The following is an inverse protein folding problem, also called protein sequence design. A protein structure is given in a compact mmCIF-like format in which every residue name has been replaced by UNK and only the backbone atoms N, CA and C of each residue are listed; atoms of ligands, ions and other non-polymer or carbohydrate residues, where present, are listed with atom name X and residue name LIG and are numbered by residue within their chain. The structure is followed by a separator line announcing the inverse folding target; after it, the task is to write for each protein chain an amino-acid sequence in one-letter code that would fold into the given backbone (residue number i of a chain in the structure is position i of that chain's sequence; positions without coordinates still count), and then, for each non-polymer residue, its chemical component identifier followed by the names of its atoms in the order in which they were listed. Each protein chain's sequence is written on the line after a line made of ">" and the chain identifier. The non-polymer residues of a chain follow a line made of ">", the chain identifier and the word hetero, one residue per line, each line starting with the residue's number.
data_IF_620006533469
#
_entry.id   IF_620006533469
#
_cell.length_a   1.000
_cell.length_b   1.000
_cell.length_c   1.000
_cell.angle_alpha   90.00
_cell.angle_beta   90.00
_cell.angle_gamma   90.00
#
_symmetry.space_group_name_H-M   'P 1'
#
loop_
_entity.id
_entity.type
_entity.pdbx_description
1 polymer ?
#
# COMPACT_ATOMS: atom_id res chain seq x y z
N UNK A 1 -14.37 17.85 7.92
CA UNK A 1 -13.80 16.52 8.70
C UNK A 1 -14.66 15.86 9.77
N UNK A 2 -14.65 14.54 9.46
CA UNK A 2 -15.68 13.62 10.03
C UNK A 2 -14.60 12.60 10.57
N UNK A 3 -13.88 13.04 11.63
CA UNK A 3 -13.31 12.10 13.09
C UNK A 3 -14.19 12.01 14.17
N UNK A 4 -13.99 11.27 14.20
CA UNK A 4 -14.90 11.04 16.03
C UNK A 4 -13.52 10.59 17.00
N UNK A 5 -12.78 11.84 17.25
CA UNK A 5 -12.29 12.50 17.82
C UNK A 5 -12.35 13.68 18.69
N UNK A 6 -12.17 14.49 19.62
CA UNK A 6 -11.82 15.58 20.47
C UNK A 6 -10.63 15.62 20.82
N UNK A 7 -9.96 16.81 20.07
CA UNK A 7 -7.99 17.08 20.49
C UNK A 7 -8.54 17.82 21.69
N UNK A 8 -7.54 17.30 22.57
CA UNK A 8 -7.22 17.96 23.82
C UNK A 8 -6.29 19.00 23.92
N UNK A 9 -5.55 18.76 23.15
CA UNK A 9 -4.11 20.35 22.73
C UNK A 9 -5.12 20.44 20.82
N UNK A 10 -5.56 20.83 20.54
CA UNK A 10 -6.30 21.60 19.15
C UNK A 10 -5.16 21.61 18.23
N UNK A 11 -3.60 22.71 18.40
CA UNK A 11 -2.77 22.70 17.58
C UNK A 11 -1.80 21.41 17.04
N UNK A 12 -1.95 20.48 17.64
CA UNK A 12 -1.06 19.11 17.04
C UNK A 12 -1.93 18.83 15.88
N UNK A 13 -3.85 18.69 15.76
CA UNK A 13 -4.60 18.65 14.65
C UNK A 13 -3.96 19.61 13.86
N UNK A 14 -3.95 21.27 13.95
CA UNK A 14 -3.34 21.62 13.10
C UNK A 14 -2.02 21.33 12.41
N UNK A 15 -0.81 21.33 13.27
CA UNK A 15 -0.04 20.86 12.64
C UNK A 15 -0.39 19.79 11.93
N UNK A 16 -0.73 18.65 11.93
CA UNK A 16 -1.31 17.40 11.31
C UNK A 16 -1.38 17.73 9.94
N UNK A 17 -2.69 18.89 9.76
CA UNK A 17 -3.05 19.44 8.34
C UNK A 17 -1.65 20.42 7.48
N UNK A 18 -1.03 20.52 8.02
CA UNK A 18 -0.13 21.74 7.65
C UNK A 18 1.27 21.14 6.56
N UNK A 19 1.26 20.99 5.76
CA UNK A 19 2.34 20.23 5.05
C UNK A 19 3.12 21.26 5.03
N UNK A 20 4.67 20.27 4.87
CA UNK A 20 5.99 21.23 4.95
C UNK A 20 6.11 22.65 3.62
N UNK A 21 5.47 22.16 2.11
CA UNK A 21 5.69 23.83 1.20
C UNK A 21 4.94 24.67 1.90
N UNK A 22 3.91 24.46 2.94
CA UNK A 22 3.25 25.77 3.62
C UNK A 22 4.02 26.07 4.88
N UNK A 23 4.96 25.46 5.80
CA UNK A 23 5.66 25.70 6.56
C UNK A 23 6.98 25.14 7.00
N UNK A 24 8.05 25.09 6.37
CA UNK A 24 9.67 24.29 6.05
C UNK A 24 9.97 24.14 7.81
N UNK A 25 9.07 25.14 9.17
CA UNK A 25 9.56 24.65 10.27
C UNK A 25 8.63 23.66 11.16
N UNK A 26 6.97 24.18 10.93
CA UNK A 26 5.66 23.55 11.90
C UNK A 26 5.02 22.97 11.15
N UNK A 27 5.34 21.61 10.43
CA UNK A 27 4.56 20.70 9.70
C UNK A 27 4.41 19.54 10.10
N UNK A 28 3.40 18.76 9.17
CA UNK A 28 3.35 17.15 9.53
C UNK A 28 4.16 16.11 10.03
N UNK A 29 5.22 16.42 8.77
CA UNK A 29 6.36 15.65 8.36
C UNK A 29 6.49 14.81 10.03
N UNK A 30 7.26 15.43 11.38
CA UNK A 30 6.94 14.43 12.32
C UNK A 30 6.01 13.92 13.06
N UNK A 31 4.94 13.97 13.27
CA UNK A 31 3.83 13.90 12.81
C UNK A 31 3.16 12.52 12.10
N UNK A 32 3.46 12.23 10.94
CA UNK A 32 3.30 11.39 10.03
C UNK A 32 4.80 10.45 10.19
N UNK A 33 6.07 10.67 10.72
CA UNK A 33 6.62 9.48 10.91
C UNK A 33 6.20 8.67 12.01
N UNK A 34 5.45 9.25 13.33
CA UNK A 34 4.91 8.50 14.65
C UNK A 34 3.87 7.63 14.28
N UNK A 35 2.98 8.65 13.41
CA UNK A 35 1.67 8.22 12.82
C UNK A 35 1.86 6.92 12.05
N UNK A 36 2.60 6.85 10.77
CA UNK A 36 3.07 5.79 10.43
C UNK A 36 3.14 4.25 11.20
N UNK A 37 4.02 4.15 12.16
CA UNK A 37 4.43 3.40 13.07
C UNK A 37 3.03 2.97 14.15
N UNK A 38 2.72 4.22 14.39
CA UNK A 38 1.34 4.10 15.42
C UNK A 38 0.08 2.96 14.14
N UNK A 39 -0.44 3.38 12.94
CA UNK A 39 -0.97 2.87 12.20
C UNK A 39 -0.67 1.50 12.08
N UNK A 40 0.71 1.11 11.36
CA UNK A 40 1.28 0.06 11.05
C UNK A 40 1.32 -1.25 12.33
N UNK A 41 1.25 -0.90 13.27
CA UNK A 41 0.99 -1.75 14.47
C UNK A 41 -0.15 -2.02 15.06
N UNK A 42 -1.12 -1.19 14.72
CA UNK A 42 -2.57 -1.38 14.91
C UNK A 42 -3.14 -1.98 13.82
N UNK A 43 -3.01 -1.70 12.63
CA UNK A 43 -3.27 -2.67 11.41
C UNK A 43 -2.71 -3.87 12.05
N UNK A 44 -1.19 -4.24 12.04
CA UNK A 44 -0.96 -5.36 12.17
C UNK A 44 -1.67 -6.31 13.07
N UNK A 45 -1.31 -5.55 14.32
CA UNK A 45 -2.78 -5.99 15.56
C UNK A 45 -4.07 -6.30 15.46
N UNK A 46 -4.89 -5.87 14.51
CA UNK A 46 -5.99 -5.96 13.91
C UNK A 46 -5.86 -7.24 13.33
N UNK A 47 -4.84 -7.76 12.53
CA UNK A 47 -5.10 -8.40 11.25
C UNK A 47 -4.78 -9.96 12.27
N UNK A 48 -3.70 -10.00 13.16
CA UNK A 48 -3.08 -10.95 13.88
C UNK A 48 -4.38 -11.56 14.26
N UNK A 49 -5.22 -10.40 15.51
CA UNK A 49 -6.21 -11.01 15.86
C UNK A 49 -7.23 -11.70 14.95
N UNK A 50 -7.51 -10.93 13.66
CA UNK A 50 -8.91 -11.49 13.02
C UNK A 50 -8.36 -12.62 12.08
N UNK A 51 -7.39 -12.96 11.67
CA UNK A 51 -6.97 -14.31 11.12
C UNK A 51 -5.57 -14.90 11.57
N UNK A 52 -6.36 -15.73 13.14
CA UNK A 52 -5.04 -16.19 13.78
C UNK A 52 -4.76 -17.43 12.85
N UNK A 53 -5.29 -18.35 11.44
CA UNK A 53 -4.77 -19.74 10.94
C UNK A 53 -4.10 -18.83 9.56
N UNK A 54 -3.91 -17.37 9.51
CA UNK A 54 -3.15 -17.54 8.41
C UNK A 54 -1.40 -17.35 8.72
N UNK A 55 -0.73 -17.61 7.62
CA UNK A 55 1.07 -17.58 7.30
C UNK A 55 0.94 -15.82 7.16
N UNK A 56 2.75 -15.47 8.20
CA UNK A 56 2.72 -14.83 8.10
C UNK A 56 3.18 -13.89 6.84
N UNK A 57 3.48 -14.43 5.84
CA UNK A 57 3.24 -14.00 4.05
C UNK A 57 2.12 -13.56 3.72
N UNK A 58 0.60 -13.78 4.27
CA UNK A 58 -0.27 -13.24 4.45
C UNK A 58 -0.85 -12.23 5.00
N UNK A 59 -0.40 -12.11 6.01
CA UNK A 59 -0.69 -11.40 6.84
C UNK A 59 0.16 -9.82 6.37
N UNK A 60 1.02 -9.92 5.90
CA UNK A 60 2.19 -9.50 5.77
C UNK A 60 1.63 -8.73 4.19
N UNK A 61 1.04 -9.40 3.37
CA UNK A 61 0.33 -8.93 2.55
C UNK A 61 -1.31 -7.74 2.71
N UNK A 62 -1.99 -8.14 3.47
CA UNK A 62 -2.97 -7.83 4.19
C UNK A 62 -2.25 -6.37 4.59
N UNK A 63 -1.87 -6.68 5.26
CA UNK A 63 -0.84 -5.18 5.70
C UNK A 63 -0.34 -4.05 5.00
N UNK A 64 0.18 -4.71 4.20
CA UNK A 64 1.38 -3.79 3.04
C UNK A 64 -0.07 -2.99 2.44
N UNK A 65 -1.27 -4.10 1.87
CA UNK A 65 -2.49 -3.16 1.49
C UNK A 65 -3.12 -2.55 2.14
N UNK A 66 -3.55 -2.39 3.52
CA UNK A 66 -4.36 -1.93 4.31
C UNK A 66 -3.33 -0.24 4.68
N UNK A 67 -2.00 -0.38 4.69
CA UNK A 67 -1.15 0.60 5.51
C UNK A 67 -0.69 0.97 3.55
N UNK A 68 -1.59 0.82 2.71
CA UNK A 68 -0.46 2.04 1.27
C UNK A 68 -1.26 3.10 1.43
N UNK A 69 -0.91 4.05 0.12
CA UNK A 69 -1.23 5.44 -0.04
C UNK A 69 -2.33 5.26 -0.51
N UNK A 70 -2.29 4.65 -1.13
CA UNK A 70 -3.91 4.70 -1.79
C UNK A 70 -5.08 4.26 -0.81
N UNK A 71 -4.64 3.43 -0.23
CA UNK A 71 -5.79 3.04 1.18
C UNK A 71 -6.13 4.15 2.14
N UNK A 72 -4.48 4.74 2.27
CA UNK A 72 -4.88 6.04 3.13
C UNK A 72 -5.71 7.00 2.22
N UNK A 73 -5.46 7.63 1.40
CA UNK A 73 -6.56 8.41 0.87
C UNK A 73 -7.59 8.52 0.67
N UNK A 74 -7.78 7.38 -0.07
CA UNK A 74 -9.36 6.67 0.26
C UNK A 74 -10.19 7.17 1.55
N UNK A 75 -9.39 6.59 2.59
CA UNK A 75 -10.12 6.79 3.95
C UNK A 75 -10.14 8.25 4.07
N UNK A 76 -9.09 8.98 3.87
CA UNK A 76 -8.95 10.96 3.95
C UNK A 76 -10.14 11.52 2.98
N UNK A 77 -10.70 10.98 2.17
CA UNK A 77 -11.63 11.33 1.52
C UNK A 77 -13.00 10.86 1.97
N UNK A 78 -13.29 9.63 2.35
CA UNK A 78 -13.99 9.55 3.27
C UNK A 78 -14.51 10.02 4.53
N UNK A 79 -13.49 10.34 5.43
CA UNK A 79 -13.75 11.48 6.30
C UNK A 79 -13.32 12.99 5.95
N UNK A 80 -13.53 13.51 5.03
CA UNK A 80 -13.26 14.64 4.69
C UNK A 80 -12.57 15.54 4.95
N UNK A 81 -11.36 14.97 5.03
CA UNK A 81 -10.08 15.65 4.98
C UNK A 81 -9.58 16.97 4.44
N UNK A 82 -9.76 16.65 3.22
CA UNK A 82 -8.98 17.73 2.45
C UNK A 82 -9.53 19.39 2.36
N UNK A 83 -10.53 19.55 2.60
CA UNK A 83 -10.93 21.06 2.62
C UNK A 83 -10.29 22.07 4.05
N UNK A 84 -9.79 21.01 5.03
CA UNK A 84 -9.47 21.19 6.12
C UNK A 84 -7.53 21.25 6.17
N UNK A 85 -7.23 20.68 4.57
CA UNK A 85 -5.49 20.56 4.48
C UNK A 85 -5.25 22.03 4.03
N UNK A 86 -3.93 22.31 4.67
CA UNK A 86 -3.27 23.62 4.59
C UNK A 86 -2.21 22.83 3.56
N UNK A 87 -2.26 23.05 2.03
CA UNK A 87 -1.76 22.62 0.94
C UNK A 87 -1.20 23.91 -0.07
N UNK A 88 -0.26 23.85 -0.82
CA UNK A 88 0.10 24.42 -1.74
C UNK A 88 -0.84 24.20 -3.16
N UNK A 89 -1.48 24.63 -4.39
CA UNK A 89 -1.89 24.28 -5.76
C UNK A 89 -1.33 23.31 -5.86
N UNK A 90 -2.23 21.97 -5.81
CA UNK A 90 -1.25 20.75 -6.52
C UNK A 90 -2.12 20.17 -7.59
N UNK A 91 -2.34 19.62 -8.40
CA UNK A 91 -2.93 18.88 -9.47
C UNK A 91 -2.89 17.32 -9.84
N UNK A 92 -4.19 16.49 -9.62
CA UNK A 92 -3.03 14.98 -9.79
C UNK A 92 -3.09 14.28 -9.12
N UNK A 93 -2.25 13.14 -9.15
CA UNK A 93 -2.01 12.23 -8.48
C UNK A 93 -1.20 12.25 -7.25
N UNK A 94 -0.38 13.29 -7.17
CA UNK A 94 0.07 14.30 -6.23
C UNK A 94 -0.90 14.60 -4.88
N UNK A 95 -2.16 14.49 -5.00
CA UNK A 95 -3.21 14.85 -3.75
C UNK A 95 -3.31 13.81 -2.93
N UNK A 96 -3.28 12.40 -3.57
CA UNK A 96 -3.37 10.95 -2.68
C UNK A 96 -2.19 11.23 -1.60
N UNK A 97 -1.19 11.27 -2.45
CA UNK A 97 0.26 11.06 -1.76
C UNK A 97 0.09 11.80 0.30
N UNK A 98 -0.29 13.58 -0.51
CA UNK A 98 -0.57 14.65 0.49
C UNK A 98 -1.50 14.24 1.76
N UNK A 99 -2.88 13.51 0.99
CA UNK A 99 -3.92 12.80 1.89
C UNK A 99 -3.50 11.71 2.92
N UNK A 100 -2.79 11.03 2.43
CA UNK A 100 -2.20 9.50 3.08
C UNK A 100 -1.21 10.20 4.20
N UNK A 101 -0.57 11.17 3.80
CA UNK A 101 0.74 11.39 4.33
C UNK A 101 -0.39 12.65 5.98
N UNK A 102 -1.24 13.00 5.89
CA UNK A 102 -2.38 14.35 6.66
C UNK A 102 -2.56 13.06 7.73
N UNK A 103 -2.92 12.06 6.90
CA UNK A 103 -3.19 10.92 7.53
C UNK A 103 -3.18 9.87 8.86
N UNK A 104 -1.41 10.14 8.53
CA UNK A 104 -0.81 9.42 9.56
C UNK A 104 -0.20 10.21 10.31
N UNK A 105 -0.33 11.76 10.00
CA UNK A 105 -0.25 12.77 10.74
C UNK A 105 -1.17 12.75 11.90
N UNK A 106 -2.30 12.86 11.47
CA UNK A 106 -3.08 12.96 12.62
C UNK A 106 -3.23 11.70 13.19
N UNK A 107 -3.12 10.41 13.08
CA UNK A 107 -3.10 9.29 13.91
C UNK A 107 -1.95 9.28 14.84
N UNK A 108 -0.46 10.05 14.32
CA UNK A 108 0.48 10.83 15.57
C UNK A 108 0.34 11.53 16.06
N UNK A 109 -1.07 12.58 15.92
CA UNK A 109 -1.36 13.95 16.56
C UNK A 109 -2.18 13.08 18.00
N UNK A 110 -3.39 12.18 17.32
CA UNK A 110 -3.79 11.24 18.20
C UNK A 110 -3.10 10.90 19.26
N UNK A 111 -1.75 10.16 19.35
CA UNK A 111 -1.27 9.49 19.76
C UNK A 111 -0.88 10.23 20.66
N UNK A 112 -0.11 11.41 20.28
CA UNK A 112 0.52 12.46 21.45
C UNK A 112 -0.23 13.05 22.26
N UNK A 113 -1.55 13.25 21.90
CA UNK A 113 -2.79 14.02 22.40
C UNK A 113 -2.79 12.74 23.89
N UNK A 114 -3.21 11.79 23.12
CA UNK A 114 -3.92 10.68 24.38
C UNK A 114 -3.69 9.40 24.47
N UNK A 115 -2.43 9.01 23.43
CA UNK A 115 -1.45 7.73 23.97
C UNK A 115 -2.19 6.83 23.32
N UNK A 116 -1.39 5.15 22.50
CA UNK A 116 -1.69 4.75 21.81
C UNK A 116 -3.00 4.01 21.95
N UNK A 117 -3.84 3.82 22.92
CA UNK A 117 -5.07 3.00 23.16
C UNK A 117 -5.85 3.90 22.30
N UNK A 118 -5.91 5.29 22.62
CA UNK A 118 -7.03 6.03 21.77
C UNK A 118 -6.63 6.33 19.96
N UNK A 119 -5.05 6.42 19.96
CA UNK A 119 -4.93 6.12 18.45
C UNK A 119 -5.46 4.78 17.54
N UNK A 120 -5.13 3.74 18.28
CA UNK A 120 -5.76 2.27 18.33
C UNK A 120 -7.01 2.26 17.91
N UNK A 121 -8.23 2.25 19.10
CA UNK A 121 -9.11 3.02 19.09
C UNK A 121 -9.36 3.44 17.10
N UNK A 122 -9.49 4.40 17.32
CA UNK A 122 -10.02 5.00 16.14
C UNK A 122 -9.21 4.23 14.78
N UNK A 123 -8.68 4.39 14.57
CA UNK A 123 -7.56 3.06 13.96
C UNK A 123 -8.24 1.94 13.21
N UNK A 124 -8.77 1.38 14.30
CA UNK A 124 -9.35 -0.26 14.58
C UNK A 124 -10.76 0.30 13.88
N UNK A 125 -11.19 1.15 14.34
CA UNK A 125 -12.83 2.14 13.76
C UNK A 125 -13.04 1.86 12.25
N UNK A 126 -11.91 2.72 12.21
CA UNK A 126 -12.07 3.35 11.06
C UNK A 126 -11.76 2.00 9.82
N UNK A 127 -10.65 0.73 10.27
CA UNK A 127 -10.23 -0.09 8.96
C UNK A 127 -10.56 -1.14 9.19
N UNK A 128 -11.67 -1.52 10.49
CA UNK A 128 -12.19 -3.21 10.67
C UNK A 128 -13.27 -3.56 9.16
N UNK A 129 -14.23 -2.86 8.62
CA UNK A 129 -14.47 -3.28 7.72
C UNK A 129 -13.74 -3.85 6.29
N UNK A 130 -12.72 -2.58 6.31
CA UNK A 130 -11.18 -3.48 5.22
C UNK A 130 -10.49 -4.67 5.33
N UNK A 131 -10.44 -4.42 6.32
CA UNK A 131 -9.68 -5.75 7.15
C UNK A 131 -10.45 -6.45 7.15
N UNK A 132 -11.97 -6.92 6.86
CA UNK A 132 -12.24 -8.36 7.05
C UNK A 132 -13.14 -8.35 5.58
N UNK A 133 -12.95 -7.39 4.78
CA UNK A 133 -13.07 -7.67 3.56
C UNK A 133 -12.46 -8.88 2.96
N UNK A 134 -12.21 -9.70 2.14
CA UNK A 134 -11.45 -10.45 1.26
C UNK A 134 -10.72 -10.31 0.67
N UNK A 135 -10.32 -8.60 0.20
CA UNK A 135 -9.50 -8.46 -0.31
C UNK A 135 -8.17 -8.51 0.28
N UNK A 136 -6.95 -9.90 -0.24
CA UNK A 136 -6.18 -9.70 -0.01
C UNK A 136 -5.42 -9.11 -1.59
N UNK A 137 -4.56 -8.12 -1.23
CA UNK A 137 -3.54 -7.58 -2.34
C UNK A 137 -3.04 -8.94 -3.20
N UNK A 138 -3.70 -8.66 -4.26
CA UNK A 138 -3.56 -9.53 -5.33
C UNK A 138 -2.07 -10.38 -4.84
N UNK A 139 -1.29 -11.36 -5.33
CA UNK A 139 -0.22 -11.75 -4.66
C UNK A 139 0.31 -11.24 -5.90
N UNK A 140 1.33 -10.71 -5.86
CA UNK A 140 2.50 -10.14 -6.90
C UNK A 140 2.78 -11.28 -8.19
N UNK A 141 2.16 -11.33 -9.37
CA UNK A 141 2.11 -12.37 -9.66
C UNK A 141 3.73 -13.15 -10.26
N UNK A 142 4.27 -12.20 -10.09
CA UNK A 142 6.22 -13.20 -9.86
C UNK A 142 6.17 -14.19 -8.61
N UNK A 143 5.33 -13.75 -7.71
CA UNK A 143 5.90 -14.57 -6.06
C UNK A 143 4.92 -15.41 -6.34
N UNK A 144 3.54 -15.31 -6.71
CA UNK A 144 2.15 -16.16 -7.24
C UNK A 144 3.27 -17.96 -8.01
N UNK A 145 3.71 -17.02 -9.31
CA UNK A 145 4.31 -18.08 -10.47
C UNK A 145 5.50 -18.63 -9.78
N UNK A 146 6.02 -18.10 -8.86
CA UNK A 146 7.47 -18.58 -8.25
C UNK A 146 6.90 -20.16 -7.05
N UNK A 147 6.28 -19.85 -6.49
CA UNK A 147 5.34 -20.60 -5.72
C UNK A 147 4.64 -21.35 -6.26
N UNK A 148 3.91 -21.16 -7.34
CA UNK A 148 3.17 -22.09 -8.19
C UNK A 148 4.15 -23.28 -8.83
N UNK A 149 5.18 -23.02 -9.31
CA UNK A 149 6.58 -23.64 -9.50
C UNK A 149 7.06 -24.69 -8.56
N UNK A 150 7.43 -23.63 -7.84
CA UNK A 150 8.67 -24.71 -6.37
C UNK A 150 7.17 -25.76 -5.89
N UNK A 151 6.33 -25.59 -6.30
CA UNK A 151 5.11 -26.30 -5.31
C UNK A 151 4.99 -27.43 -6.33
N UNK A 152 5.54 -27.57 -7.47
CA UNK A 152 5.48 -28.68 -8.83
C UNK A 152 6.63 -28.94 -9.47
N UNK A 153 7.75 -28.70 -8.46
CA UNK A 153 9.12 -29.25 -8.92
C UNK A 153 9.85 -29.36 -7.39
N UNK A 154 11.30 -29.88 -7.82
CA UNK A 154 12.20 -29.99 -6.48
C UNK A 154 12.66 -28.82 -6.24
N UNK A 155 12.04 -27.47 -6.19
CA UNK A 155 12.09 -26.06 -5.90
C UNK A 155 12.83 -25.32 -6.82
N UNK A 156 12.64 -25.93 -8.17
CA UNK A 156 12.81 -24.79 -9.50
C UNK A 156 12.46 -23.23 -9.14
N UNK A 157 12.95 -22.92 -9.55
CA UNK A 157 12.83 -21.45 -10.09
C UNK A 157 12.00 -20.85 -11.52
N UNK A 158 11.08 -19.64 -11.68
CA UNK A 158 10.79 -19.24 -13.14
C UNK A 158 11.75 -18.57 -13.31
N UNK A 159 12.38 -18.50 -15.09
CA UNK A 159 13.26 -17.52 -15.44
C UNK A 159 12.68 -16.86 -16.69
N UNK A 160 13.52 -15.30 -15.79
CA UNK A 160 13.19 -13.98 -16.48
C UNK A 160 14.17 -13.77 -17.30
N UNK A 161 13.88 -13.24 -18.95
CA UNK A 161 14.38 -12.96 -19.83
C UNK A 161 13.82 -11.60 -20.31
N UNK A 162 14.76 -10.44 -20.56
CA UNK A 162 14.72 -9.09 -20.64
C UNK A 162 15.17 -8.67 -22.03
N UNK A 163 13.93 -8.42 -23.02
CA UNK A 163 14.68 -7.66 -24.34
C UNK A 163 15.08 -6.03 -23.94
N UNK A 164 16.16 -5.71 -24.84
CA UNK A 164 16.70 -4.37 -24.92
C UNK A 164 15.43 -3.32 -25.16
N UNK A 165 14.93 -2.45 -24.71
CA UNK A 165 13.48 -1.92 -24.50
C UNK A 165 13.17 -0.83 -25.80
N UNK A 166 12.42 -1.32 -26.56
CA UNK A 166 12.00 -0.37 -27.80
C UNK A 166 10.83 0.81 -27.47
N UNK A 167 11.06 1.80 -28.35
CA UNK A 167 10.00 3.05 -28.47
C UNK A 167 10.59 4.11 -28.24
N UNK A 168 10.57 5.69 -27.70
CA UNK A 168 10.97 6.40 -27.61
C UNK A 168 11.67 6.88 -26.43
N UNK A 169 12.98 7.28 -25.90
CA UNK A 169 13.83 7.37 -25.35
C UNK A 169 12.79 8.35 -23.67
N UNK A 170 12.05 8.77 -23.75
CA UNK A 170 11.02 9.37 -22.94
C UNK A 170 9.31 8.61 -22.60
N UNK A 171 9.43 7.12 -23.28
CA UNK A 171 8.83 6.34 -23.13
C UNK A 171 8.70 4.52 -23.48
N UNK A 172 9.62 4.51 -22.76
CA UNK A 172 10.28 3.38 -23.01
C UNK A 172 9.92 1.84 -23.22
N UNK A 173 9.55 1.29 -24.51
CA UNK A 173 8.65 -0.01 -23.59
C UNK A 173 9.29 -1.42 -23.27
N UNK A 174 9.00 -1.90 -22.33
CA UNK A 174 9.82 -3.09 -21.80
C UNK A 174 9.01 -4.59 -21.83
N UNK A 175 10.18 -5.51 -22.77
CA UNK A 175 9.28 -6.70 -22.86
C UNK A 175 9.80 -7.62 -21.94
N UNK A 176 9.33 -8.82 -21.28
CA UNK A 176 9.54 -10.14 -20.51
C UNK A 176 9.44 -11.18 -21.29
N UNK A 177 9.74 -12.10 -21.13
CA UNK A 177 9.62 -13.23 -21.14
C UNK A 177 9.91 -14.32 -20.14
N UNK A 178 8.94 -15.02 -19.47
CA UNK A 178 8.79 -15.68 -18.26
C UNK A 178 8.85 -17.38 -18.82
N UNK A 179 9.77 -18.76 -18.68
CA UNK A 179 9.09 -19.96 -18.71
C UNK A 179 9.45 -20.73 -17.11
N UNK A 180 8.77 -21.19 -17.53
CA UNK A 180 8.99 -22.05 -16.46
C UNK A 180 7.86 -23.51 -16.65
N UNK A 181 8.05 -24.77 -16.17
CA UNK A 181 7.31 -25.92 -16.50
C UNK A 181 7.46 -26.31 -17.53
N UNK A 182 8.44 -26.19 -18.64
CA UNK A 182 8.06 -26.54 -20.03
C UNK A 182 7.15 -25.49 -20.72
N UNK A 183 6.58 -24.57 -20.17
CA UNK A 183 6.21 -23.49 -20.86
C UNK A 183 6.55 -21.90 -20.78
N UNK A 184 6.15 -21.10 -21.80
CA UNK A 184 6.85 -19.74 -21.76
C UNK A 184 5.37 -18.86 -22.09
N UNK A 185 5.57 -17.80 -21.42
CA UNK A 185 4.92 -16.15 -21.72
C UNK A 185 5.77 -15.14 -21.81
N UNK A 186 5.51 -13.70 -22.79
CA UNK A 186 5.69 -12.88 -22.65
C UNK A 186 4.82 -11.64 -21.86
N UNK A 187 5.34 -10.82 -21.63
CA UNK A 187 4.74 -10.08 -20.74
C UNK A 187 5.40 -8.04 -21.66
N UNK A 188 4.97 -7.08 -21.78
CA UNK A 188 5.47 -5.80 -22.09
C UNK A 188 4.63 -5.10 -20.78
N UNK A 189 5.65 -3.86 -20.47
CA UNK A 189 5.04 -2.94 -19.84
C UNK A 189 6.16 -1.67 -19.75
N UNK A 190 5.80 -0.52 -19.21
CA UNK A 190 6.62 0.66 -18.99
C UNK A 190 7.77 0.58 -18.03
N UNK A 191 8.10 -0.59 -17.49
CA UNK A 191 9.08 -0.53 -16.51
C UNK A 191 9.62 -2.31 -16.67
N UNK A 192 10.98 -2.64 -16.69
CA UNK A 192 11.36 -4.48 -16.72
C UNK A 192 10.53 -4.70 -15.60
N UNK A 193 9.97 -3.94 -14.44
CA UNK A 193 9.01 -4.77 -13.30
C UNK A 193 8.18 -4.93 -13.86
N UNK A 194 7.29 -3.94 -14.70
CA UNK A 194 5.99 -4.48 -15.01
C UNK A 194 5.77 -5.29 -16.06
N UNK A 195 6.55 -5.43 -17.08
CA UNK A 195 7.01 -6.21 -17.86
C UNK A 195 7.33 -7.54 -17.61
N UNK A 196 7.99 -7.99 -16.40
CA UNK A 196 8.41 -8.89 -15.86
C UNK A 196 6.65 -9.84 -15.22
N UNK A 197 5.90 -8.29 -14.36
CA UNK A 197 4.57 -8.91 -13.78
C UNK A 197 3.58 -9.47 -14.79
N UNK A 198 3.59 -8.73 -16.03
CA UNK A 198 2.10 -9.04 -16.96
C UNK A 198 3.00 -10.48 -17.47
N UNK A 199 4.15 -10.39 -17.65
CA UNK A 199 4.16 -12.10 -18.34
C UNK A 199 4.50 -12.93 -17.30
N UNK A 200 4.02 -12.90 -16.29
CA UNK A 200 3.84 -13.91 -14.88
C UNK A 200 2.68 -13.95 -15.15
N UNK A 201 2.00 -13.16 -14.85
CA UNK A 201 0.25 -13.01 -14.74
C UNK A 201 -0.47 -13.92 -15.90
N UNK A 202 0.46 -14.09 -17.32
CA UNK A 202 0.03 -14.78 -18.62
C UNK A 202 0.44 -16.57 -18.73
N UNK A 203 2.07 -16.40 -17.42
CA UNK A 203 2.06 -17.79 -17.82
C UNK A 203 1.35 -18.34 -16.46
N UNK A 204 1.15 -18.06 -15.00
CA UNK A 204 0.09 -18.41 -14.39
C UNK A 204 -1.26 -18.84 -15.11
N UNK A 205 -1.90 -17.82 -16.09
CA UNK A 205 -2.93 -18.51 -16.78
C UNK A 205 -3.02 -19.81 -17.35
N UNK A 206 -1.80 -19.99 -18.33
CA UNK A 206 -1.99 -20.83 -18.88
C UNK A 206 -1.44 -22.01 -18.45
N UNK A 207 -0.42 -22.15 -17.14
CA UNK A 207 -0.34 -23.25 -15.98
C UNK A 207 -1.28 -23.27 -15.67
N UNK A 208 -2.54 -22.59 -15.36
CA UNK A 208 -3.44 -23.14 -14.22
C UNK A 208 -4.69 -23.70 -14.97
N UNK A 209 -4.81 -23.28 -16.66
CA UNK A 209 -5.80 -24.06 -17.59
C UNK A 209 -5.38 -25.51 -17.78
N UNK A 210 -4.23 -25.93 -17.14
CA UNK A 210 -3.50 -27.18 -17.66
C UNK A 210 -3.66 -28.52 -16.58
N UNK A 211 -4.35 -28.21 -15.69
CA UNK A 211 -4.68 -28.39 -14.27
C UNK A 211 -5.94 -29.05 -14.45
#
# INVERSE_FOLDING_TARGET
>A
MKLDYEFKNPELLKLALTQSGIDAQHNNERLEFIGDRVLGLSVAALLYEMYPNESEGNLARRHAYLVSTETLARVAHQIEIEPELHHGHMTGGKIDHILANAMEAIFGAIFLDSGFESARKIIVDMWHDMAAAEVVAPKDAKTALQEYVQKHTNGELPVYEYDEPTGALHNPTFTATVTALGKSATGIGASKKLAGINAAEKLLKILAIGD
#
